data_IF_507468354325
#
_entry.id   IF_507468354325
#
_cell.length_a   1.000
_cell.length_b   1.000
_cell.length_c   1.000
_cell.angle_alpha   90.00
_cell.angle_beta   90.00
_cell.angle_gamma   90.00
#
_symmetry.space_group_name_H-M   'P 1'
#
loop_
_entity.id
_entity.type
_entity.pdbx_description
1 polymer ?
#
# COMPACT_ATOMS: atom_id res chain seq x y z
N UNK A 1 -4.62 -46.20 39.36
CA UNK A 1 -3.99 -45.21 38.40
C UNK A 1 -4.36 -44.67 37.46
N UNK A 2 -5.78 -44.37 37.31
CA UNK A 2 -6.26 -43.66 35.98
C UNK A 2 -6.58 -42.12 36.87
N UNK A 3 -6.44 -42.12 37.84
CA UNK A 3 -7.19 -40.59 38.70
C UNK A 3 -5.85 -39.23 38.58
N UNK A 4 -4.54 -39.82 38.66
CA UNK A 4 -3.44 -39.21 38.56
C UNK A 4 -3.06 -38.49 36.92
N UNK A 5 -3.41 -38.87 35.97
CA UNK A 5 -3.13 -38.71 34.78
C UNK A 5 -4.42 -37.60 34.02
N UNK A 6 -5.93 -38.15 34.92
CA UNK A 6 -6.80 -36.63 34.76
C UNK A 6 -6.19 -35.61 35.36
N UNK A 7 -5.61 -35.82 36.56
CA UNK A 7 -5.48 -34.90 37.26
C UNK A 7 -4.29 -33.80 36.82
N UNK A 8 -3.39 -34.22 36.01
CA UNK A 8 -2.59 -33.99 35.36
C UNK A 8 -2.47 -33.16 34.17
N UNK A 9 -3.71 -33.65 33.14
CA UNK A 9 -4.31 -33.36 31.98
C UNK A 9 -5.14 -32.02 32.27
N UNK A 10 -5.82 -32.03 32.99
CA UNK A 10 -6.73 -30.96 33.91
C UNK A 10 -5.79 -29.49 34.26
N UNK A 11 -4.55 -30.67 34.99
CA UNK A 11 -3.23 -29.07 35.11
C UNK A 11 -3.07 -28.44 33.98
N UNK A 12 -2.64 -29.34 32.97
CA UNK A 12 -2.22 -28.37 31.35
C UNK A 12 -3.19 -27.90 30.74
N UNK A 13 -4.23 -28.20 31.00
CA UNK A 13 -5.36 -27.63 30.46
C UNK A 13 -5.65 -26.06 30.72
N UNK A 14 -5.59 -26.17 32.01
CA UNK A 14 -5.70 -24.97 33.43
C UNK A 14 -4.46 -23.72 32.78
N UNK A 15 -2.98 -24.44 32.86
CA UNK A 15 -2.10 -23.81 32.51
C UNK A 15 -2.08 -23.21 31.25
N UNK A 16 -2.40 -23.89 30.11
CA UNK A 16 -2.59 -23.41 28.94
C UNK A 16 -3.63 -22.32 28.67
N UNK A 17 -4.71 -22.31 29.26
CA UNK A 17 -5.27 -21.65 29.38
C UNK A 17 -4.87 -19.95 29.58
N UNK A 18 -4.33 -20.30 31.45
CA UNK A 18 -3.24 -18.95 31.87
C UNK A 18 -2.89 -18.55 30.78
N UNK A 19 -1.95 -19.14 30.03
CA UNK A 19 -0.90 -18.37 29.15
C UNK A 19 -1.88 -17.74 28.06
N UNK A 20 -2.86 -18.67 27.61
CA UNK A 20 -3.68 -18.18 26.49
C UNK A 20 -4.37 -16.33 26.90
N UNK A 21 -4.64 -16.11 28.23
CA UNK A 21 -4.79 -15.27 28.69
C UNK A 21 -4.38 -14.15 28.96
N UNK A 22 -2.97 -14.35 29.68
CA UNK A 22 -1.83 -13.79 29.84
C UNK A 22 -1.52 -12.78 28.11
N UNK A 23 -1.54 -14.06 26.77
CA UNK A 23 -1.07 -13.35 25.34
C UNK A 23 -1.96 -12.49 25.13
N UNK A 24 -3.66 -12.32 25.42
CA UNK A 24 -4.71 -11.74 25.20
C UNK A 24 -4.52 -10.28 26.14
N UNK A 25 -4.07 -10.46 26.89
CA UNK A 25 -4.33 -9.11 28.24
C UNK A 25 -2.90 -8.53 27.76
N UNK A 26 -1.65 -9.42 27.26
CA UNK A 26 -0.64 -8.42 27.33
C UNK A 26 -1.07 -7.50 25.49
N UNK A 27 -1.52 -8.30 24.52
CA UNK A 27 -1.68 -8.36 23.18
C UNK A 27 -3.08 -6.76 23.33
N UNK A 28 -3.60 -7.09 24.71
CA UNK A 28 -4.88 -6.00 24.89
C UNK A 28 -3.96 -4.56 25.60
N UNK A 29 -3.20 -5.16 26.18
CA UNK A 29 -2.14 -3.68 27.22
C UNK A 29 -1.35 -3.03 26.07
N UNK A 30 -0.72 -4.05 24.56
CA UNK A 30 -0.47 -3.30 23.90
C UNK A 30 -1.38 -2.07 22.86
N UNK A 31 -2.61 -3.35 22.99
CA UNK A 31 -3.52 -1.88 21.85
C UNK A 31 -3.85 -0.83 22.69
N UNK A 32 -3.99 -1.07 24.27
CA UNK A 32 -4.49 0.17 24.93
C UNK A 32 -3.35 1.09 25.24
N UNK A 33 -2.11 0.38 25.36
CA UNK A 33 -0.98 1.59 25.20
C UNK A 33 -0.96 2.90 23.88
N UNK A 34 -1.42 2.14 22.83
CA UNK A 34 -1.92 3.02 21.63
C UNK A 34 -2.94 3.73 22.08
N UNK A 35 -3.69 3.68 22.58
CA UNK A 35 -4.76 4.52 22.23
C UNK A 35 -4.76 5.35 24.11
N UNK A 36 -3.98 5.49 24.51
CA UNK A 36 -3.84 6.18 26.15
C UNK A 36 -2.62 7.06 25.57
N UNK A 37 -2.01 7.49 24.51
CA UNK A 37 -1.12 8.64 24.39
C UNK A 37 -2.06 9.40 23.46
N UNK A 38 -3.03 9.68 23.82
CA UNK A 38 -4.49 10.83 23.67
C UNK A 38 -4.67 11.06 25.14
N UNK A 39 -4.21 12.31 25.61
CA UNK A 39 -4.82 13.20 26.00
C UNK A 39 -3.48 14.69 26.06
N UNK A 40 -3.30 15.62 25.23
CA UNK A 40 -2.31 16.48 25.18
C UNK A 40 -2.77 18.06 23.97
N UNK A 41 -4.00 18.26 23.77
CA UNK A 41 -4.54 18.82 22.93
C UNK A 41 -4.45 20.64 23.60
N UNK A 42 -3.17 20.96 22.83
CA UNK A 42 -3.58 22.56 23.54
C UNK A 42 -4.14 23.10 22.59
N UNK A 43 -5.36 23.98 22.86
CA UNK A 43 -6.83 24.53 22.30
C UNK A 43 -5.99 26.07 22.16
N UNK A 44 -6.15 26.70 21.25
CA UNK A 44 -6.22 28.31 21.56
C UNK A 44 -7.40 28.66 20.99
N UNK A 45 -7.94 29.83 21.20
CA UNK A 45 -9.31 30.14 21.70
C UNK A 45 -9.72 31.32 20.23
N UNK A 46 -9.99 30.79 19.37
CA UNK A 46 -10.70 31.94 18.24
C UNK A 46 -11.68 31.21 17.18
N UNK A 47 -12.28 30.02 17.34
CA UNK A 47 -13.35 29.42 16.61
C UNK A 47 -13.55 30.36 14.82
N UNK A 48 -12.85 30.52 14.20
CA UNK A 48 -13.43 30.71 12.46
C UNK A 48 -12.15 30.27 12.04
N UNK A 49 -13.05 30.00 10.74
CA UNK A 49 -12.68 29.09 9.62
C UNK A 49 -11.55 30.18 8.70
N UNK A 50 -10.43 29.78 8.32
CA UNK A 50 -9.70 30.23 7.72
C UNK A 50 -9.44 29.09 6.37
N UNK A 51 -10.03 28.96 5.10
CA UNK A 51 -9.89 28.50 3.99
C UNK A 51 -7.95 28.85 3.77
N UNK A 52 -7.27 27.40 4.10
CA UNK A 52 -5.83 27.80 3.78
C UNK A 52 -5.87 27.69 1.80
N UNK A 53 -5.73 28.95 1.61
CA UNK A 53 -5.70 29.69 0.20
C UNK A 53 -4.10 29.41 0.35
N UNK A 54 -3.65 29.05 -0.79
CA UNK A 54 -1.93 28.29 -0.71
C UNK A 54 -1.54 30.16 -0.72
N UNK A 55 -1.03 29.90 0.71
CA UNK A 55 0.22 31.02 0.85
C UNK A 55 1.42 30.62 0.60
N UNK A 56 1.91 30.78 0.02
CA UNK A 56 3.40 30.58 0.19
C UNK A 56 4.24 31.27 1.35
N UNK A 57 3.98 30.19 2.14
CA UNK A 57 5.24 30.19 3.48
C UNK A 57 6.16 29.50 2.74
N UNK A 58 7.49 29.71 2.30
CA UNK A 58 8.33 29.14 2.83
C UNK A 58 8.98 28.63 3.80
N UNK A 59 8.78 27.50 4.06
CA UNK A 59 8.96 27.01 5.21
C UNK A 59 10.84 26.64 4.32
N UNK A 60 11.44 26.98 4.82
CA UNK A 60 12.97 26.44 5.42
C UNK A 60 12.74 25.07 6.06
N UNK A 61 12.49 24.23 4.88
CA UNK A 61 12.73 22.89 5.17
C UNK A 61 14.70 22.45 5.24
N UNK A 62 14.96 21.98 6.01
CA UNK A 62 16.07 20.84 6.15
C UNK A 62 16.14 20.10 5.75
N UNK A 63 16.56 19.61 4.75
CA UNK A 63 16.53 18.84 3.66
C UNK A 63 17.84 18.35 3.21
N UNK A 64 18.67 16.92 3.92
CA UNK A 64 19.68 16.65 2.98
C UNK A 64 19.73 16.80 1.77
N UNK A 65 18.94 16.24 1.06
CA UNK A 65 19.02 16.38 -0.73
C UNK A 65 19.18 17.42 -1.40
N UNK A 66 19.11 18.49 -0.88
CA UNK A 66 19.08 19.53 -1.18
C UNK A 66 20.80 20.60 -1.21
N UNK A 67 21.61 19.40 -0.89
CA UNK A 67 23.28 19.64 -0.93
C UNK A 67 23.66 18.64 -1.83
N UNK A 68 22.75 17.35 -2.39
CA UNK A 68 23.34 16.30 -2.59
C UNK A 68 23.55 16.57 -4.18
N UNK A 69 24.48 16.58 -5.12
CA UNK A 69 24.79 16.73 -6.45
C UNK A 69 24.83 15.82 -7.12
N UNK A 70 23.86 15.13 -8.24
CA UNK A 70 24.08 13.87 -8.45
C UNK A 70 24.94 14.26 -9.70
N UNK A 71 25.75 12.88 -9.85
CA UNK A 71 26.77 13.03 -11.45
C UNK A 71 25.82 12.76 -12.64
N UNK A 72 26.44 13.43 -13.92
CA UNK A 72 25.48 13.13 -15.09
C UNK A 72 24.57 11.34 -15.10
N UNK A 73 25.30 10.42 -14.53
CA UNK A 73 24.82 9.44 -14.91
C UNK A 73 23.99 9.06 -13.89
N UNK A 74 23.59 9.47 -12.34
CA UNK A 74 23.06 9.35 -11.67
C UNK A 74 21.60 10.05 -11.97
N UNK A 75 21.81 11.43 -12.60
CA UNK A 75 20.54 11.98 -13.41
C UNK A 75 20.20 11.34 -14.16
N UNK A 76 20.80 10.56 -14.95
CA UNK A 76 19.70 10.10 -16.29
C UNK A 76 19.36 8.70 -15.59
N UNK A 77 19.88 7.72 -14.40
CA UNK A 77 19.36 7.25 -13.82
C UNK A 77 17.88 7.28 -12.95
N UNK A 78 18.46 8.18 -11.86
CA UNK A 78 17.04 9.29 -11.55
C UNK A 78 15.90 9.36 -12.71
N UNK A 79 15.94 9.88 -13.23
CA UNK A 79 14.68 10.36 -15.05
C UNK A 79 14.36 9.06 -15.12
N UNK A 80 14.89 8.29 -15.38
CA UNK A 80 14.40 6.55 -15.78
C UNK A 80 13.68 6.13 -14.24
N UNK A 81 14.24 6.55 -13.50
CA UNK A 81 13.35 5.81 -12.17
C UNK A 81 12.08 6.57 -11.93
N UNK A 82 12.41 8.24 -11.66
CA UNK A 82 11.31 8.61 -11.93
C UNK A 82 9.94 8.28 -12.95
N UNK A 83 10.23 8.53 -14.65
CA UNK A 83 9.60 8.23 -15.38
C UNK A 83 9.18 6.21 -15.27
N UNK A 84 9.48 5.28 -14.99
CA UNK A 84 9.21 4.12 -14.52
C UNK A 84 7.71 3.65 -13.59
N UNK A 85 8.58 4.95 -12.61
CA UNK A 85 6.90 5.02 -11.47
C UNK A 85 5.82 5.89 -11.56
N UNK A 86 6.10 6.50 -12.91
CA UNK A 86 4.63 7.46 -12.91
C UNK A 86 3.50 7.05 -13.33
N UNK A 87 2.68 6.93 -12.46
CA UNK A 87 1.21 6.35 -13.22
C UNK A 87 0.91 7.16 -13.71
N UNK A 88 -0.12 6.63 -15.09
CA UNK A 88 -0.77 7.47 -15.86
C UNK A 88 -2.12 7.66 -15.22
N UNK A 89 -2.54 8.98 -14.36
CA UNK A 89 -3.81 9.59 -13.42
C UNK A 89 -4.78 10.37 -14.99
N UNK A 90 -5.82 9.73 -14.83
CA UNK A 90 -6.67 10.10 -15.82
C UNK A 90 -6.44 12.07 -15.38
N UNK A 91 -6.28 13.03 -16.42
CA UNK A 91 -6.85 13.95 -16.24
C UNK A 91 -8.31 14.53 -16.14
N UNK A 92 -9.08 13.85 -14.78
CA UNK A 92 -10.67 14.25 -14.91
C UNK A 92 -10.60 14.94 -13.21
N UNK A 93 -11.27 15.75 -12.77
CA UNK A 93 -11.79 16.89 -11.87
C UNK A 93 -11.78 16.00 -10.52
N UNK A 94 -12.15 16.40 -9.54
CA UNK A 94 -12.85 15.74 -8.13
C UNK A 94 -14.38 14.70 -8.64
N UNK A 95 -13.87 13.46 -8.86
CA UNK A 95 -15.02 12.53 -9.45
C UNK A 95 -15.25 12.19 -8.14
N UNK A 96 -16.52 12.46 -7.62
CA UNK A 96 -17.34 11.68 -6.68
C UNK A 96 -17.73 10.24 -6.39
N UNK A 97 -17.18 9.96 -5.25
CA UNK A 97 -17.36 8.49 -4.98
C UNK A 97 -18.39 7.34 -6.00
N UNK A 98 -19.74 8.27 -6.15
CA UNK A 98 -20.31 7.32 -6.94
C UNK A 98 -20.27 7.10 -8.31
N UNK A 99 -19.38 7.80 -8.80
CA UNK A 99 -18.83 7.88 -10.45
C UNK A 99 -17.60 6.83 -10.57
N UNK A 100 -16.87 6.77 -8.95
CA UNK A 100 -15.76 5.95 -8.50
C UNK A 100 -16.34 4.66 -9.43
N UNK A 101 -14.96 3.76 -10.04
CA UNK A 101 -14.57 2.41 -10.13
C UNK A 101 -15.80 1.34 -9.56
N UNK A 102 -17.02 0.38 -9.55
CA UNK A 102 -17.42 -0.31 -8.75
C UNK A 102 -17.26 -1.87 -9.05
N UNK A 103 -16.26 -2.48 -8.64
CA UNK A 103 -16.05 -3.81 -9.13
C UNK A 103 -16.82 -4.94 -9.13
N UNK A 104 -18.25 -4.47 -8.74
CA UNK A 104 -19.71 -5.25 -8.80
C UNK A 104 -20.04 -5.54 -9.86
N UNK A 105 -20.60 -4.06 -10.44
CA UNK A 105 -21.34 -4.24 -11.84
C UNK A 105 -20.20 -4.06 -12.38
N UNK A 106 -18.75 -4.06 -12.57
CA UNK A 106 -17.75 -4.25 -13.96
C UNK A 106 -17.70 -6.12 -13.59
N UNK A 107 -17.33 -5.97 -14.95
CA UNK A 107 -17.21 -7.31 -15.54
C UNK A 107 -15.96 -7.66 -16.29
N UNK A 108 -15.68 -8.81 -16.51
CA UNK A 108 -14.80 -9.52 -17.60
C UNK A 108 -14.44 -10.66 -18.60
N UNK A 109 -14.46 -10.42 -19.63
CA UNK A 109 -14.82 -11.68 -20.33
C UNK A 109 -12.99 -12.14 -21.49
N UNK A 110 -13.14 -13.66 -21.11
CA UNK A 110 -12.29 -14.22 -22.03
C UNK A 110 -12.62 -14.81 -23.68
N UNK A 111 -11.51 -14.04 -24.27
CA UNK A 111 -11.55 -13.65 -25.37
C UNK A 111 -11.33 -15.32 -25.93
N UNK A 112 -12.18 -15.66 -27.32
CA UNK A 112 -12.04 -17.20 -27.48
C UNK A 112 -12.21 -18.23 -26.66
N UNK A 113 -13.06 -18.23 -25.42
CA UNK A 113 -13.46 -18.86 -24.32
C UNK A 113 -13.75 -20.36 -24.59
N UNK A 114 -14.46 -20.82 -25.94
CA UNK A 114 -14.30 -21.79 -25.95
C UNK A 114 -13.70 -22.71 -27.07
N UNK A 115 -12.45 -21.95 -27.20
CA UNK A 115 -11.08 -22.16 -27.43
C UNK A 115 -10.24 -23.05 -26.86
N UNK A 116 -9.47 -24.38 -27.67
CA UNK A 116 -8.75 -24.92 -26.47
C UNK A 116 -7.15 -24.64 -27.17
N UNK A 117 -6.44 -24.12 -25.92
CA UNK A 117 -5.48 -23.32 -26.12
C UNK A 117 -4.28 -24.40 -25.91
N UNK A 118 -2.82 -24.30 -26.61
CA UNK A 118 -1.69 -25.12 -26.08
C UNK A 118 -1.00 -24.16 -25.07
N UNK A 119 0.04 -25.11 -24.65
CA UNK A 119 0.78 -24.17 -23.42
C UNK A 119 1.61 -23.65 -24.48
N UNK A 120 2.54 -22.14 -23.42
CA UNK A 120 3.20 -21.12 -24.18
C UNK A 120 2.10 -20.05 -25.53
N UNK A 121 0.84 -20.36 -25.80
CA UNK A 121 -0.55 -19.62 -26.26
C UNK A 121 -0.65 -18.69 -25.21
N UNK A 122 -1.03 -17.28 -26.21
CA UNK A 122 -1.41 -16.27 -25.62
C UNK A 122 -2.83 -16.27 -25.03
N UNK A 123 -3.22 -15.96 -24.38
CA UNK A 123 -4.77 -16.01 -23.42
C UNK A 123 -5.02 -14.23 -23.59
N UNK A 124 -6.06 -13.81 -23.79
CA UNK A 124 -6.61 -12.81 -23.52
C UNK A 124 -7.94 -12.36 -23.33
N UNK A 125 -8.02 -11.25 -22.28
CA UNK A 125 -9.10 -11.16 -21.76
C UNK A 125 -9.19 -9.55 -21.79
N UNK A 126 -10.80 -9.40 -21.61
CA UNK A 126 -11.41 -7.73 -21.68
C UNK A 126 -12.09 -7.65 -20.62
N UNK A 127 -11.50 -6.87 -19.96
CA UNK A 127 -12.32 -6.25 -18.80
C UNK A 127 -12.81 -4.78 -19.26
N UNK A 128 -14.22 -4.69 -18.52
CA UNK A 128 -15.16 -3.48 -18.87
C UNK A 128 -15.75 -2.74 -17.27
N UNK A 129 -15.29 -1.69 -17.48
CA UNK A 129 -15.34 -1.33 -15.86
C UNK A 129 -16.23 -0.38 -15.76
N UNK A 130 -17.18 0.10 -14.70
CA UNK A 130 -18.39 0.87 -14.59
C UNK A 130 -18.17 1.71 -13.55
N UNK A 131 -19.22 2.68 -13.17
CA UNK A 131 -18.68 3.19 -11.95
C UNK A 131 -20.39 2.72 -11.36
N UNK A 132 -20.30 3.13 -9.81
CA UNK A 132 -21.22 3.39 -8.86
C UNK A 132 -22.98 3.11 -9.29
N UNK A 133 -22.88 4.13 -10.29
CA UNK A 133 -23.98 4.20 -10.93
C UNK A 133 -24.76 3.23 -12.39
N UNK A 134 -23.58 2.54 -12.42
CA UNK A 134 -23.46 1.61 -13.32
C UNK A 134 -23.54 1.60 -14.60
N UNK A 135 -22.91 2.50 -15.04
CA UNK A 135 -22.02 3.13 -16.07
C UNK A 135 -20.99 2.93 -16.76
N UNK A 136 -20.86 2.37 -17.73
CA UNK A 136 -18.95 2.38 -18.85
C UNK A 136 -18.42 3.72 -17.64
N UNK A 137 -17.43 3.67 -17.64
CA UNK A 137 -16.59 4.65 -17.12
C UNK A 137 -15.70 5.10 -18.53
N UNK A 138 -15.24 6.30 -18.70
CA UNK A 138 -14.71 7.07 -19.95
C UNK A 138 -13.39 7.09 -19.92
N UNK A 139 -12.72 6.54 -18.70
CA UNK A 139 -11.17 6.63 -18.63
C UNK A 139 -10.98 5.76 -17.51
N UNK A 140 -10.06 5.34 -17.80
CA UNK A 140 -8.86 3.98 -17.26
C UNK A 140 -8.34 4.64 -15.89
N UNK A 141 -6.54 4.48 -14.99
CA UNK A 141 -6.29 4.67 -14.09
C UNK A 141 -6.36 3.75 -13.21
N UNK A 142 -7.65 2.91 -13.43
CA UNK A 142 -7.63 1.37 -12.08
C UNK A 142 -6.47 0.68 -12.00
N UNK A 143 -5.85 0.37 -10.81
CA UNK A 143 -5.15 -0.86 -10.52
C UNK A 143 -5.58 -1.97 -10.31
N UNK A 144 -5.62 -2.83 -12.07
CA UNK A 144 -6.30 -4.24 -11.53
C UNK A 144 -4.80 -4.98 -11.41
N UNK A 145 -5.22 -6.01 -10.47
CA UNK A 145 -4.43 -7.12 -10.55
C UNK A 145 -4.63 -8.50 -11.08
N UNK A 146 -3.81 -8.98 -12.06
CA UNK A 146 -4.74 -10.30 -13.06
C UNK A 146 -4.14 -10.94 -13.46
N UNK A 147 -4.65 -12.51 -12.61
CA UNK A 147 -3.85 -14.01 -12.51
C UNK A 147 -3.70 -14.79 -13.48
N UNK A 148 -3.67 -16.13 -13.54
CA UNK A 148 -4.15 -17.16 -14.00
C UNK A 148 -3.62 -18.07 -12.85
N UNK A 149 -4.74 -19.19 -12.59
CA UNK A 149 -4.26 -19.90 -11.50
C UNK A 149 -4.63 -21.33 -11.72
N UNK A 150 -4.29 -22.56 -11.10
CA UNK A 150 -5.24 -23.64 -11.19
C UNK A 150 -4.52 -24.46 -9.90
N UNK A 151 -6.01 -24.60 -9.29
CA UNK A 151 -5.69 -25.20 -7.74
C UNK A 151 -5.04 -26.58 -7.54
N UNK A 152 -5.96 -27.34 -8.29
CA UNK A 152 -5.07 -28.67 -8.39
C UNK A 152 -3.76 -29.05 -9.00
N UNK A 153 -2.67 -28.23 -9.36
CA UNK A 153 -1.35 -27.67 -9.62
C UNK A 153 -1.05 -27.00 -8.84
N UNK A 154 -1.58 -26.08 -7.63
CA UNK A 154 -0.77 -25.09 -7.22
C UNK A 154 0.13 -24.12 -7.54
N UNK A 155 -0.44 -23.97 -9.22
CA UNK A 155 0.29 -22.75 -9.89
C UNK A 155 -0.45 -21.69 -10.22
N UNK A 156 0.13 -20.68 -10.22
CA UNK A 156 -0.29 -19.17 -10.44
C UNK A 156 0.71 -18.38 -11.33
N UNK A 157 0.13 -17.37 -12.11
CA UNK A 157 1.14 -16.60 -12.73
C UNK A 157 0.50 -15.33 -12.69
N UNK A 158 0.93 -13.97 -13.25
CA UNK A 158 0.34 -12.99 -13.10
C UNK A 158 0.16 -12.32 -14.62
N UNK A 159 -0.66 -11.46 -15.06
CA UNK A 159 -1.20 -10.76 -16.30
C UNK A 159 -0.98 -9.85 -16.61
N UNK A 160 -0.28 -9.53 -17.73
CA UNK A 160 -0.34 -8.15 -18.32
C UNK A 160 -1.31 -7.10 -18.60
N UNK A 161 -1.63 -6.44 -17.25
CA UNK A 161 -2.89 -5.23 -18.06
C UNK A 161 -2.49 -4.43 -18.77
N UNK A 162 -3.12 -4.14 -19.86
CA UNK A 162 -3.24 -2.73 -20.75
C UNK A 162 -3.96 -2.09 -20.60
N UNK A 163 -4.16 -0.77 -20.27
CA UNK A 163 -5.19 0.27 -19.83
C UNK A 163 -4.99 0.88 -21.60
N UNK A 164 -6.87 0.85 -21.67
CA UNK A 164 -7.23 1.89 -23.12
C UNK A 164 -7.37 2.58 -22.66
N UNK A 165 -7.44 3.52 -21.59
CA UNK A 165 -8.05 4.88 -21.16
C UNK A 165 -9.58 5.40 -21.57
N UNK A 166 -9.97 4.65 -21.76
CA UNK A 166 -11.47 4.39 -22.11
C UNK A 166 -12.99 3.47 -21.38
N UNK A 167 -12.51 3.40 -19.99
CA UNK A 167 -12.93 2.17 -19.58
C UNK A 167 -12.71 0.74 -19.48
N UNK A 168 -12.02 0.67 -20.76
CA UNK A 168 -11.45 -0.62 -20.90
C UNK A 168 -9.76 -1.07 -20.49
N UNK A 169 -10.21 -2.29 -20.63
CA UNK A 169 -8.11 -2.80 -19.67
C UNK A 169 -8.23 -4.33 -20.76
N UNK A 170 -7.70 -4.34 -21.19
CA UNK A 170 -6.92 -5.88 -21.83
C UNK A 170 -6.38 -6.38 -21.10
N UNK A 171 -6.15 -7.88 -20.65
CA UNK A 171 -4.94 -8.48 -20.43
C UNK A 171 -4.87 -9.89 -20.93
N UNK A 172 -3.17 -9.45 -20.93
CA UNK A 172 -2.45 -10.66 -21.38
C UNK A 172 -2.11 -11.60 -20.69
N UNK A 173 -2.40 -13.13 -20.77
CA UNK A 173 -1.48 -13.86 -19.99
C UNK A 173 -0.61 -15.07 -21.28
N UNK A 174 0.76 -15.55 -20.40
CA UNK A 174 1.39 -16.55 -21.12
C UNK A 174 0.51 -17.95 -20.65
N UNK A 175 -0.08 -19.18 -21.33
CA UNK A 175 -0.60 -20.26 -20.64
C UNK A 175 0.68 -20.98 -20.54
N UNK A 176 1.10 -21.40 -19.15
CA UNK A 176 2.23 -21.76 -18.67
C UNK A 176 2.27 -23.74 -18.81
N UNK A 177 1.22 -23.84 -18.64
CA UNK A 177 0.75 -25.43 -17.72
C UNK A 177 -0.80 -25.79 -18.45
N UNK A 178 -0.89 -27.37 -19.04
CA UNK A 178 -1.63 -27.65 -19.55
C UNK A 178 -3.06 -27.87 -18.28
N UNK A 179 -3.93 -28.39 -18.69
CA UNK A 179 -5.27 -28.35 -17.84
C UNK A 179 -6.42 -27.35 -17.83
N UNK A 180 -7.22 -27.06 -16.97
CA UNK A 180 -8.37 -26.35 -16.68
C UNK A 180 -7.75 -24.88 -16.18
N UNK A 181 -7.66 -23.97 -16.74
CA UNK A 181 -6.81 -23.03 -16.15
C UNK A 181 -7.61 -21.70 -15.83
N UNK A 182 -7.90 -21.73 -14.49
CA UNK A 182 -9.12 -20.47 -14.35
C UNK A 182 -8.26 -18.75 -14.55
N UNK A 183 -8.99 -18.04 -14.79
CA UNK A 183 -8.59 -16.40 -14.72
C UNK A 183 -9.65 -16.27 -13.87
N UNK A 184 -8.16 -15.14 -12.84
CA UNK A 184 -9.34 -14.25 -11.66
C UNK A 184 -8.44 -12.45 -11.70
N UNK A 185 -9.60 -11.63 -11.35
CA UNK A 185 -8.60 -10.35 -11.77
C UNK A 185 -10.22 -9.42 -10.51
N UNK A 186 -8.84 -8.88 -9.86
CA UNK A 186 -9.15 -7.48 -9.07
C UNK A 186 -8.91 -6.18 -9.02
N UNK A 187 -9.98 -5.32 -8.75
CA UNK A 187 -9.67 -4.13 -8.77
C UNK A 187 -8.73 -4.06 -7.17
N UNK A 188 -7.20 -3.53 -7.46
CA UNK A 188 -6.95 -3.39 -6.19
C UNK A 188 -7.41 -1.49 -5.48
N UNK A 189 -7.23 -1.03 -6.21
CA UNK A 189 -7.75 0.33 -6.35
C UNK A 189 -8.05 1.03 -7.47
N UNK A 190 -9.15 2.16 -7.21
CA UNK A 190 -10.12 2.74 -8.39
C UNK A 190 -8.96 3.57 -8.59
N UNK A 191 -9.28 4.45 -9.46
CA UNK A 191 -8.50 5.48 -10.50
C UNK A 191 -8.68 6.49 -9.32
N UNK A 192 -9.56 6.76 -9.29
CA UNK A 192 -10.18 8.03 -7.90
C UNK A 192 -9.23 8.18 -6.95
N UNK A 193 -9.24 6.95 -6.29
CA UNK A 193 -8.15 6.46 -5.10
C UNK A 193 -6.78 6.93 -5.24
N UNK A 194 -6.57 5.80 -6.61
CA UNK A 194 -4.60 6.13 -6.71
C UNK A 194 -4.05 7.52 -6.66
N UNK A 195 -4.91 8.37 -7.03
CA UNK A 195 -5.17 9.97 -7.15
C UNK A 195 -4.80 10.53 -5.97
N UNK A 196 -5.34 10.35 -4.79
CA UNK A 196 -5.57 10.69 -3.44
C UNK A 196 -4.15 9.98 -3.14
N UNK A 197 -3.82 8.53 -2.89
CA UNK A 197 -2.90 7.96 -2.88
C UNK A 197 -1.40 8.98 -3.27
N UNK A 198 -1.10 9.35 -4.60
CA UNK A 198 -0.37 10.23 -5.18
C UNK A 198 -0.49 11.29 -4.32
N UNK A 199 -1.61 12.19 -4.62
CA UNK A 199 -1.19 13.67 -3.77
C UNK A 199 -0.82 13.52 -2.61
N UNK A 200 -0.72 12.17 -1.60
CA UNK A 200 -0.23 12.16 -0.33
C UNK A 200 1.05 11.58 -0.38
N UNK A 201 1.47 11.19 -1.19
CA UNK A 201 3.01 11.20 -1.44
C UNK A 201 4.08 11.86 -2.01
N UNK A 202 3.42 13.17 -2.00
CA UNK A 202 3.88 14.45 -2.78
C UNK A 202 4.01 15.37 -1.68
N UNK A 203 2.65 15.51 -1.47
CA UNK A 203 2.24 16.16 -0.23
C UNK A 203 2.53 16.20 1.43
N UNK A 204 2.84 14.96 1.12
CA UNK A 204 2.73 14.31 2.62
C UNK A 204 3.94 13.24 2.82
N UNK A 205 5.09 13.26 2.55
CA UNK A 205 6.27 12.52 2.86
C UNK A 205 6.76 12.12 3.75
N UNK A 206 6.14 13.05 5.02
CA UNK A 206 6.22 13.05 6.23
C UNK A 206 5.02 12.48 7.15
N UNK A 207 4.40 11.35 6.35
CA UNK A 207 3.40 11.55 6.98
C UNK A 207 3.54 10.01 7.91
N UNK A 208 4.52 9.24 7.84
CA UNK A 208 5.12 8.51 8.76
C UNK A 208 6.22 9.29 9.42
N UNK A 209 6.13 9.37 10.86
CA UNK A 209 7.21 10.02 11.77
C UNK A 209 7.73 9.26 12.57
N UNK A 210 9.35 9.72 12.69
CA UNK A 210 10.47 8.64 13.38
C UNK A 210 10.34 9.65 14.80
N UNK A 211 10.76 8.88 15.45
CA UNK A 211 11.84 9.94 17.11
C UNK A 211 13.15 9.26 17.09
N UNK A 212 13.75 9.30 18.24
CA UNK A 212 14.30 8.88 18.51
C UNK A 212 14.46 9.05 20.13
N UNK A 213 15.52 8.20 20.87
CA UNK A 213 15.38 8.25 22.57
C UNK A 213 16.62 9.27 22.49
N UNK A 214 16.92 10.30 23.30
CA UNK A 214 17.86 10.59 24.12
C UNK A 214 18.15 10.56 25.19
N UNK A 215 19.62 9.93 25.90
CA UNK A 215 19.38 9.45 27.04
C UNK A 215 20.33 9.95 28.02
N UNK A 216 20.88 10.19 29.33
CA UNK A 216 21.84 10.66 29.73
C UNK A 216 21.90 10.28 31.15
N UNK A 217 21.97 9.03 31.82
CA UNK A 217 21.89 8.87 33.38
C UNK A 217 20.00 8.67 33.06
N UNK A 218 19.58 9.49 34.43
CA UNK A 218 18.23 9.33 34.51
C UNK A 218 17.35 9.99 33.55
N UNK A 219 18.31 11.77 32.84
CA UNK A 219 17.36 12.15 31.76
C UNK A 219 17.03 11.57 30.84
N UNK A 220 15.85 11.41 30.33
CA UNK A 220 15.76 11.14 29.06
C UNK A 220 14.57 11.93 28.24
N UNK A 221 14.69 12.12 26.72
CA UNK A 221 14.00 12.96 25.96
C UNK A 221 13.38 12.36 24.85
N UNK A 222 12.73 12.50 24.28
CA UNK A 222 12.26 11.67 22.94
C UNK A 222 11.59 13.04 21.94
N UNK A 223 12.48 12.82 20.97
CA UNK A 223 12.59 13.85 19.96
C UNK A 223 11.99 13.20 18.54
N UNK A 224 11.03 14.03 17.98
CA UNK A 224 11.02 13.51 16.19
C UNK A 224 12.21 13.32 15.27
N UNK A 225 12.53 12.81 14.81
CA UNK A 225 13.05 12.96 14.08
C UNK A 225 12.63 12.36 12.15
N UNK A 226 13.15 12.40 11.27
CA UNK A 226 13.19 12.62 10.01
C UNK A 226 13.90 12.89 8.60
N UNK A 227 13.83 12.76 7.60
CA UNK A 227 14.47 13.03 6.32
C UNK A 227 14.54 14.40 5.60
N UNK A 228 13.63 14.97 6.17
CA UNK A 228 13.42 16.69 6.40
C UNK A 228 12.61 16.54 7.71
N UNK A 229 12.67 17.86 8.20
CA UNK A 229 12.95 18.76 9.27
C UNK A 229 12.24 20.11 9.07
N UNK A 230 11.22 21.28 9.84
CA UNK A 230 11.33 22.22 9.29
C UNK A 230 12.88 22.85 10.28
N UNK A 231 13.85 23.85 9.27
CA UNK A 231 14.74 24.27 10.09
C UNK A 231 14.61 25.11 11.06
N UNK A 232 13.50 26.37 11.24
CA UNK A 232 13.24 26.78 12.40
C UNK A 232 13.70 26.37 14.00
N UNK A 233 13.80 25.49 13.99
CA UNK A 233 13.91 24.72 14.99
C UNK A 233 15.57 23.86 15.59
N UNK A 234 16.63 24.22 16.30
CA UNK A 234 17.45 23.13 16.52
C UNK A 234 17.62 22.10 16.41
N UNK A 235 17.94 21.36 15.59
CA UNK A 235 18.22 20.16 15.09
C UNK A 235 19.73 19.52 15.14
N UNK A 236 19.60 17.95 15.18
CA UNK A 236 20.90 16.81 15.17
C UNK A 236 20.94 16.50 14.22
N UNK A 237 22.19 16.51 13.39
CA UNK A 237 22.66 15.85 12.18
C UNK A 237 23.20 14.52 12.29
N UNK A 238 22.52 13.58 12.05
CA UNK A 238 22.87 12.12 11.74
C UNK A 238 23.12 11.67 10.41
N UNK A 239 22.86 12.45 9.45
CA UNK A 239 23.44 11.76 8.15
C UNK A 239 24.65 11.11 8.28
N UNK A 240 24.20 9.84 7.43
CA UNK A 240 25.19 8.76 7.27
C UNK A 240 26.99 9.34 6.42
N UNK A 241 27.70 9.06 7.13
CA UNK A 241 28.68 9.73 6.49
C UNK A 241 29.22 8.89 5.73
N UNK A 242 28.90 7.82 4.95
CA UNK A 242 29.49 6.58 4.36
C UNK A 242 28.50 7.00 3.06
N UNK A 243 27.12 7.08 3.19
CA UNK A 243 26.04 7.17 2.21
C UNK A 243 25.54 8.36 1.80
N UNK A 244 26.03 9.28 2.69
CA UNK A 244 25.08 10.68 2.62
C UNK A 244 23.68 10.69 3.21
N UNK A 245 23.46 9.82 3.44
CA UNK A 245 21.62 9.79 3.85
C UNK A 245 21.49 10.40 4.64
N UNK A 246 20.66 11.60 4.57
CA UNK A 246 20.27 12.57 5.76
C UNK A 246 19.08 11.59 6.65
N UNK A 247 19.68 12.08 7.87
CA UNK A 247 18.67 12.17 8.66
C UNK A 247 19.19 12.96 9.97
N UNK A 248 17.94 12.93 10.19
CA UNK A 248 17.74 14.55 10.97
C UNK A 248 16.58 14.32 12.57
N UNK A 249 17.33 14.75 13.33
CA UNK A 249 16.42 15.20 14.81
C UNK A 249 15.98 16.06 15.11
N UNK A 250 14.71 16.42 15.89
CA UNK A 250 14.96 17.51 17.08
C UNK A 250 16.14 17.91 17.90
N UNK A 251 16.64 18.41 18.22
CA UNK A 251 17.55 18.75 19.50
C UNK A 251 17.05 18.47 20.76
N UNK A 252 16.93 17.60 21.62
CA UNK A 252 16.54 17.91 22.81
C UNK A 252 16.85 19.07 23.83
N UNK A 253 16.25 19.49 24.56
CA UNK A 253 16.42 20.90 25.49
C UNK A 253 17.77 20.49 26.59
N UNK A 254 17.37 19.22 27.18
CA UNK A 254 18.65 19.27 28.59
C UNK A 254 19.68 18.30 28.27
N UNK A 255 19.57 17.31 26.81
CA UNK A 255 20.36 16.35 26.61
C UNK A 255 21.20 16.77 25.25
N UNK A 256 22.32 16.47 25.16
CA UNK A 256 23.32 16.79 23.56
C UNK A 256 22.61 15.88 22.36
N UNK A 257 23.06 16.15 21.24
CA UNK A 257 23.18 15.25 20.38
C UNK A 257 23.45 13.59 20.49
N UNK A 258 24.77 13.69 21.28
CA UNK A 258 25.18 12.60 21.09
C UNK A 258 24.55 11.59 21.95
N UNK A 259 23.77 12.08 22.76
CA UNK A 259 23.20 11.06 23.47
C UNK A 259 22.08 10.15 22.97
N UNK A 260 21.66 9.90 21.71
CA UNK A 260 21.05 9.19 20.92
C UNK A 260 21.41 7.48 21.34
N UNK A 261 20.37 7.31 21.75
CA UNK A 261 20.09 6.07 22.14
C UNK A 261 19.85 5.08 20.69
N UNK A 262 18.48 5.37 20.43
CA UNK A 262 17.98 4.29 19.00
C UNK A 262 17.07 5.46 17.97
N UNK A 263 16.57 4.75 17.25
CA UNK A 263 15.87 5.05 16.34
C UNK A 263 14.30 4.38 16.32
N UNK A 264 13.04 4.61 16.38
CA UNK A 264 11.96 3.66 15.87
C UNK A 264 10.60 4.81 15.28
N UNK A 265 9.84 4.12 14.52
CA UNK A 265 8.76 4.75 14.33
C UNK A 265 7.70 5.14 15.25
N UNK A 266 7.22 6.27 15.16
CA UNK A 266 6.55 7.20 16.16
C UNK A 266 5.24 7.24 15.76
N UNK A 267 4.95 6.89 14.84
CA UNK A 267 3.45 6.84 14.29
C UNK A 267 3.08 7.04 12.64
N UNK A 268 1.44 7.26 12.89
CA UNK A 268 0.95 8.32 11.28
C UNK A 268 0.60 9.04 11.79
N UNK A 269 0.77 10.39 11.34
CA UNK A 269 -0.07 11.48 10.93
C UNK A 269 -1.70 11.09 10.45
N UNK A 270 -2.45 11.36 11.58
CA UNK A 270 -4.09 11.29 11.74
C UNK A 270 -4.84 12.49 10.65
N UNK A 271 -5.64 12.24 10.20
CA UNK A 271 -6.63 13.52 9.33
C UNK A 271 -6.24 13.44 7.98
N UNK A 272 -5.19 12.46 7.40
CA UNK A 272 -4.57 12.69 6.36
C UNK A 272 -5.63 12.69 5.01
N UNK A 273 -7.03 11.72 5.17
CA UNK A 273 -7.79 11.89 4.15
C UNK A 273 -9.03 12.70 4.43
N UNK A 274 -9.38 12.94 3.54
CA UNK A 274 -11.36 13.55 3.67
C UNK A 274 -11.80 12.62 3.75
N UNK A 275 -13.31 12.98 4.73
CA UNK A 275 -14.35 12.08 4.76
C UNK A 275 -14.95 11.18 3.19
N UNK A 276 -14.36 12.31 1.94
CA UNK A 276 -14.50 12.18 0.84
C UNK A 276 -13.65 11.07 0.09
N UNK A 277 -12.31 11.37 0.32
CA UNK A 277 -11.44 10.41 0.20
C UNK A 277 -11.47 9.36 0.65
N UNK A 278 -11.96 9.21 1.97
CA UNK A 278 -11.66 7.57 2.47
C UNK A 278 -12.84 7.10 2.11
N UNK A 279 -14.02 7.27 1.19
CA UNK A 279 -14.62 6.70 0.43
C UNK A 279 -14.16 5.50 -0.74
N UNK A 280 -13.22 5.89 -1.19
CA UNK A 280 -12.27 5.50 -2.03
C UNK A 280 -11.53 3.96 -1.43
N UNK A 281 -11.45 3.84 -0.35
CA UNK A 281 -10.66 3.16 0.60
C UNK A 281 -11.41 2.09 1.42
N UNK A 282 -12.91 1.69 0.64
CA UNK A 282 -13.49 0.77 1.51
C UNK A 282 -13.53 -0.95 1.27
N UNK A 283 -12.63 -0.99 2.23
CA UNK A 283 -12.88 -3.04 2.84
C UNK A 283 -14.07 -3.58 2.19
N UNK A 284 -14.53 -4.12 1.28
CA UNK A 284 -15.34 -5.08 0.86
C UNK A 284 -16.21 -4.11 0.04
N UNK A 285 -15.83 -3.79 -0.13
CA UNK A 285 -16.69 -2.73 -1.85
C UNK A 285 -15.61 -1.68 -2.98
N UNK A 286 -14.27 -1.34 -2.61
CA UNK A 286 -13.89 -1.08 -3.83
C UNK A 286 -12.55 -1.38 -3.38
N UNK A 287 -11.49 -1.54 -2.67
CA UNK A 287 -10.62 -2.20 -2.21
C UNK A 287 -10.34 -3.25 -2.12
N UNK A 288 -9.66 -3.63 -3.26
CA UNK A 288 -8.83 -5.43 -3.77
C UNK A 288 -10.18 -6.72 -3.66
N UNK A 289 -11.19 -5.89 -4.59
CA UNK A 289 -12.20 -6.51 -5.00
C UNK A 289 -12.27 -7.40 -6.17
N UNK A 290 -12.56 -8.82 -5.87
CA UNK A 290 -12.94 -9.75 -7.46
C UNK A 290 -13.93 -8.76 -8.76
N UNK A 291 -13.51 -8.77 -9.44
CA UNK A 291 -14.56 -8.35 -10.80
C UNK A 291 -15.02 -9.89 -11.32
N UNK A 292 -15.95 -9.85 -11.50
CA UNK A 292 -16.53 -11.07 -11.70
C UNK A 292 -16.87 -11.40 -13.36
N UNK A 293 -16.61 -12.68 -13.80
CA UNK A 293 -16.78 -13.15 -15.05
C UNK A 293 -17.71 -13.00 -15.90
N UNK A 294 -18.28 -12.11 -17.15
CA UNK A 294 -19.82 -12.47 -17.88
C UNK A 294 -19.76 -13.87 -18.29
N UNK A 295 -18.65 -14.32 -18.99
CA UNK A 295 -18.59 -15.94 -19.05
C UNK A 295 -17.98 -16.48 -18.15
N UNK A 296 -17.17 -17.78 -19.22
CA UNK A 296 -16.58 -18.78 -18.48
C UNK A 296 -14.89 -17.68 -17.76
N UNK A 297 -15.41 -18.57 -16.90
CA UNK A 297 -13.97 -17.77 -16.19
C UNK A 297 -12.46 -18.99 -16.24
N UNK A 298 -12.89 -19.74 -17.12
CA UNK A 298 -11.48 -20.77 -17.37
C UNK A 298 -11.49 -21.22 -18.67
N UNK A 299 -10.69 -21.79 -18.93
CA UNK A 299 -9.94 -21.95 -20.21
C UNK A 299 -9.35 -23.42 -20.45
N UNK A 300 -9.24 -24.48 -21.61
CA UNK A 300 -8.75 -26.06 -21.12
C UNK A 300 -7.23 -25.63 -22.03
N UNK A 301 -6.13 -26.10 -21.64
CA UNK A 301 -5.08 -25.85 -22.33
C UNK A 301 -4.28 -27.54 -22.17
N UNK A 302 -3.51 -27.73 -23.56
CA UNK A 302 -3.34 -28.95 -23.97
C UNK A 302 -1.84 -29.03 -23.98
N UNK A 303 -0.98 -29.61 -24.12
CA UNK A 303 0.27 -29.66 -23.92
C UNK A 303 1.01 -29.77 -25.10
N UNK A 304 2.19 -29.49 -25.23
CA UNK A 304 2.36 -29.17 -27.02
C UNK A 304 3.08 -30.74 -27.45
N UNK A 305 2.37 -31.15 -28.27
CA UNK A 305 2.82 -32.47 -28.61
C UNK A 305 3.99 -32.29 -28.99
N UNK A 306 5.12 -33.21 -28.32
CA UNK A 306 6.16 -33.54 -28.62
C UNK A 306 5.86 -34.18 -30.25
N UNK A 307 6.35 -34.03 -31.36
CA UNK A 307 6.84 -34.40 -32.19
C UNK A 307 7.94 -35.53 -32.22
N UNK A 308 7.40 -37.04 -32.07
CA UNK A 308 8.33 -38.22 -31.46
C UNK A 308 9.47 -37.77 -32.71
N UNK A 309 10.86 -37.67 -31.90
CA UNK A 309 12.15 -38.73 -32.94
C UNK A 309 11.71 -39.46 -33.31
N UNK A 310 11.42 -39.82 -34.16
CA UNK A 310 11.30 -41.07 -35.15
C UNK A 310 12.72 -41.43 -35.14
N UNK A 311 13.34 -42.43 -34.28
CA UNK A 311 14.71 -43.01 -34.80
C UNK A 311 14.49 -43.97 -35.90
#
# INVERSE_FOLDING_TARGET
>A
MWTTFFKLRVFCCLFAVLMVVALVVNVTQVEYLDHETLSGTFIDSSGQFVSPQATGISRNLYCGYEHQALSSQERVEEDALLAATQWQVPDVDLVPFVKSTDPSSSYFVILNSAAVFKVGSQLEVLVHVHDFEGKPKKYGGDYLQARIHSPKLQAGAMGRVVDYQNGFYKVFFTLLWPGRVRVSISLVHPSEGIRVLQYLQEAKPDRVYFKSLFRSGRISETMKCNVCLPGSLPLCNFTDLYTGEPWFCFKPKKLPCSSRINHFKGGYMKGLLTAADSAFFQSGVNIKMPINSSGPDWVTVISRRTKGKIK
#
